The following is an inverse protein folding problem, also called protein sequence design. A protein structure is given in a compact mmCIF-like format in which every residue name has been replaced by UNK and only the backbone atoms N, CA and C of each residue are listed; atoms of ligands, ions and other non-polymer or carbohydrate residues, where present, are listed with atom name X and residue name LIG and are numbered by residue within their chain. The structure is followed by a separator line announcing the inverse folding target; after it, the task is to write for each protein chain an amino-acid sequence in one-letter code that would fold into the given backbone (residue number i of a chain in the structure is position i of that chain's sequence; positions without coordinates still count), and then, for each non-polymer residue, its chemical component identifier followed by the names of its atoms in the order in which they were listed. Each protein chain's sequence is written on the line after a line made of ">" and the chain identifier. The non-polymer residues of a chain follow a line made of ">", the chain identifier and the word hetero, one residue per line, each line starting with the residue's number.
data_IF_648303254076
#
_entry.id   IF_648303254076
#
_cell.length_a   1.000
_cell.length_b   1.000
_cell.length_c   1.000
_cell.angle_alpha   90.00
_cell.angle_beta   90.00
_cell.angle_gamma   90.00
#
_symmetry.space_group_name_H-M   'P 1'
#
loop_
_entity.id
_entity.type
_entity.pdbx_description
1 polymer ?
#
# COMPACT_ATOMS: atom_id res chain seq x y z
N UNK A 1 -9.44 -0.18 -12.63
CA UNK A 1 -9.28 -1.48 -11.99
C UNK A 1 -8.39 -2.59 -12.62
N UNK A 2 -7.29 -2.64 -13.79
CA UNK A 2 -6.18 -2.83 -13.73
C UNK A 2 -4.55 -2.89 -12.72
N UNK A 3 -4.78 -1.97 -12.01
CA UNK A 3 -3.47 -2.13 -11.10
C UNK A 3 -4.12 -3.44 -9.90
N UNK A 4 -5.06 -3.30 -9.29
CA UNK A 4 -5.56 -4.25 -8.52
C UNK A 4 -5.25 -5.79 -8.62
N UNK A 5 -5.76 -5.48 -10.45
CA UNK A 5 -5.74 -7.02 -10.67
C UNK A 5 -4.26 -7.78 -11.12
N UNK A 6 -3.50 -7.16 -11.67
CA UNK A 6 -2.20 -6.86 -11.88
C UNK A 6 -1.81 -7.48 -10.24
N UNK A 7 -2.14 -6.66 -9.44
CA UNK A 7 -1.21 -6.74 -8.11
C UNK A 7 -1.52 -8.07 -7.30
N UNK A 8 -2.94 -8.98 -7.64
CA UNK A 8 -3.00 -9.69 -7.13
C UNK A 8 -2.90 -11.06 -8.13
N UNK A 9 -2.74 -11.04 -9.44
CA UNK A 9 -2.26 -12.12 -9.88
C UNK A 9 -0.88 -12.32 -9.60
N UNK A 10 -0.02 -10.95 -9.74
CA UNK A 10 1.35 -11.10 -9.08
C UNK A 10 1.39 -11.58 -7.78
N UNK A 11 0.91 -11.68 -7.25
CA UNK A 11 0.78 -12.31 -5.55
C UNK A 11 0.82 -13.77 -5.71
N UNK A 12 -0.03 -14.06 -6.22
CA UNK A 12 -0.41 -15.27 -6.40
C UNK A 12 0.54 -16.13 -7.27
N UNK A 13 1.27 -15.98 -8.16
CA UNK A 13 2.14 -15.81 -9.22
C UNK A 13 3.32 -16.47 -8.21
N UNK A 14 3.81 -15.39 -7.74
CA UNK A 14 5.25 -15.21 -6.90
C UNK A 14 5.23 -16.51 -5.42
N UNK A 15 3.89 -16.06 -5.01
CA UNK A 15 3.54 -16.88 -4.22
C UNK A 15 3.61 -18.63 -4.17
N UNK A 16 3.25 -18.81 -5.44
CA UNK A 16 3.13 -19.83 -5.99
C UNK A 16 4.76 -20.60 -6.52
N UNK A 17 5.71 -19.61 -6.96
CA UNK A 17 6.75 -19.84 -7.13
C UNK A 17 7.59 -20.18 -5.80
N UNK A 18 7.79 -19.47 -4.79
CA UNK A 18 7.84 -19.08 -3.43
C UNK A 18 7.88 -21.10 -3.32
N UNK A 19 6.66 -21.39 -2.99
CA UNK A 19 6.38 -22.37 -2.29
C UNK A 19 6.68 -23.99 -2.98
N UNK A 20 6.68 -23.45 -4.20
CA UNK A 20 7.12 -24.83 -5.19
C UNK A 20 8.54 -25.32 -5.52
N UNK A 21 8.88 -23.71 -5.80
CA UNK A 21 10.41 -23.76 -6.82
C UNK A 21 11.56 -23.14 -5.74
N UNK A 22 11.19 -22.49 -4.78
CA UNK A 22 12.14 -22.41 -3.65
C UNK A 22 12.27 -22.87 -2.35
N UNK A 23 13.44 -23.58 -2.25
CA UNK A 23 13.71 -24.44 -1.06
C UNK A 23 14.11 -23.47 -0.24
N UNK A 24 13.32 -22.26 1.07
CA UNK A 24 14.36 -21.50 1.57
C UNK A 24 15.45 -20.51 1.14
N UNK A 25 14.99 -19.17 1.27
CA UNK A 25 15.77 -18.19 0.50
C UNK A 25 16.70 -17.56 2.16
N UNK A 26 17.81 -17.43 1.89
CA UNK A 26 18.41 -17.20 2.60
C UNK A 26 18.45 -15.81 3.14
N UNK A 27 18.14 -15.32 4.36
CA UNK A 27 18.01 -13.62 4.94
C UNK A 27 18.43 -12.86 4.30
N UNK A 28 19.68 -13.05 4.26
CA UNK A 28 20.42 -11.78 2.90
C UNK A 28 19.52 -11.50 1.93
N UNK A 29 19.21 -12.39 1.41
CA UNK A 29 18.63 -12.41 -0.30
C UNK A 29 17.33 -10.98 0.20
N UNK A 30 16.65 -11.90 1.24
CA UNK A 30 15.70 -11.23 1.42
C UNK A 30 15.60 -9.71 1.98
N UNK A 31 16.64 -9.50 2.48
CA UNK A 31 17.14 -8.55 3.17
C UNK A 31 17.77 -7.30 1.68
N UNK A 32 18.39 -7.60 0.91
CA UNK A 32 19.16 -6.72 -0.49
C UNK A 32 17.52 -6.64 -1.08
N UNK A 33 16.59 -7.45 -1.33
CA UNK A 33 15.78 -7.50 -2.32
C UNK A 33 14.71 -6.42 -1.60
N UNK A 34 14.36 -6.64 -0.23
CA UNK A 34 13.68 -5.09 0.68
C UNK A 34 14.16 -3.67 0.09
N UNK A 35 15.74 -3.58 0.75
CA UNK A 35 16.80 -2.27 0.11
C UNK A 35 16.21 -2.08 -0.97
N UNK A 36 16.41 -3.17 -2.09
CA UNK A 36 16.44 -2.73 -3.73
C UNK A 36 15.07 -1.90 -3.57
N UNK A 37 13.44 -2.58 -3.44
CA UNK A 37 12.59 -2.19 -3.17
C UNK A 37 12.34 -0.87 -2.71
N UNK A 38 12.80 -0.46 -1.46
CA UNK A 38 13.13 0.70 -1.13
C UNK A 38 13.46 1.99 -2.31
N UNK A 39 14.14 1.42 -2.72
CA UNK A 39 14.88 2.55 -3.53
C UNK A 39 14.64 3.13 -4.69
N UNK A 40 13.52 1.52 -5.04
CA UNK A 40 12.45 2.02 -6.28
C UNK A 40 11.44 3.21 -5.63
N UNK A 41 10.82 2.54 -4.33
CA UNK A 41 9.48 3.47 -4.03
C UNK A 41 9.83 4.60 -3.76
N UNK A 42 11.18 4.90 -3.03
CA UNK A 42 11.82 6.27 -3.11
C UNK A 42 11.90 7.29 -4.23
N UNK A 43 12.72 6.64 -5.42
CA UNK A 43 12.27 7.04 -6.82
C UNK A 43 10.86 7.56 -6.83
N UNK A 44 9.90 6.21 -7.12
CA UNK A 44 8.63 6.81 -7.88
C UNK A 44 8.16 7.56 -7.06
N UNK A 45 8.27 7.34 -5.34
CA UNK A 45 7.62 9.12 -4.60
C UNK A 45 8.13 10.24 -5.23
N UNK A 46 9.04 10.51 -5.25
CA UNK A 46 9.68 11.34 -5.48
C UNK A 46 9.78 11.94 -6.82
N UNK A 47 9.43 11.25 -7.84
CA UNK A 47 9.28 11.53 -9.48
C UNK A 47 7.71 11.92 -9.63
N UNK A 48 6.80 11.42 -8.47
CA UNK A 48 5.78 11.50 -8.73
C UNK A 48 5.13 13.44 -7.78
N UNK A 49 5.91 13.24 -7.01
CA UNK A 49 5.87 14.58 -6.14
C UNK A 49 6.06 15.98 -6.88
N UNK A 50 7.35 15.55 -7.77
CA UNK A 50 8.09 16.68 -8.92
C UNK A 50 6.66 17.00 -9.83
N UNK A 51 5.38 16.48 -10.05
CA UNK A 51 4.86 16.62 -10.92
C UNK A 51 3.70 17.71 -10.49
N UNK A 52 4.12 18.42 -9.16
CA UNK A 52 3.09 19.18 -8.30
C UNK A 52 3.20 20.57 -9.44
N UNK A 53 2.14 21.16 -9.23
CA UNK A 53 1.92 22.76 -10.31
C UNK A 53 1.69 23.37 -8.58
N UNK A 54 1.78 23.52 -7.57
CA UNK A 54 1.64 24.72 -6.81
C UNK A 54 2.28 24.22 -4.96
N UNK A 55 3.67 24.49 -5.53
CA UNK A 55 4.29 23.99 -4.69
C UNK A 55 4.05 24.95 -3.04
N UNK A 56 3.40 25.98 -3.00
CA UNK A 56 2.50 26.36 -1.71
C UNK A 56 1.66 25.79 -1.16
N UNK A 57 0.53 25.29 -1.84
CA UNK A 57 -0.47 24.05 -1.83
C UNK A 57 -0.22 22.51 -1.13
N UNK A 58 0.75 22.17 -1.94
CA UNK A 58 1.69 21.27 -1.43
C UNK A 58 2.50 21.12 -0.07
N UNK A 59 2.90 21.65 0.13
CA UNK A 59 3.56 21.91 1.18
C UNK A 59 2.48 22.31 2.76
N UNK A 60 1.51 22.74 2.56
CA UNK A 60 0.39 23.17 3.16
C UNK A 60 -0.64 22.28 3.57
N UNK A 61 -0.70 21.36 2.47
CA UNK A 61 -1.00 20.40 2.65
C UNK A 61 -0.41 19.26 2.86
N UNK A 62 0.71 18.88 3.14
CA UNK A 62 1.69 17.93 4.34
C UNK A 62 1.64 18.56 5.27
N UNK A 63 1.25 19.91 5.61
CA UNK A 63 1.50 20.34 7.09
C UNK A 63 0.24 20.15 7.79
N UNK A 64 -0.88 20.65 7.01
CA UNK A 64 -2.30 20.30 7.74
C UNK A 64 -2.49 19.18 8.03
N UNK A 65 -2.45 18.39 6.58
CA UNK A 65 -2.14 17.39 6.64
C UNK A 65 -2.06 16.00 7.80
N UNK A 66 -0.53 16.49 7.97
CA UNK A 66 0.19 15.78 9.44
C UNK A 66 -1.02 16.19 10.68
N UNK A 67 -0.93 17.47 10.52
CA UNK A 67 -1.55 17.63 11.94
C UNK A 67 -2.86 17.01 12.17
N UNK A 68 -3.98 17.11 11.43
CA UNK A 68 -4.91 16.37 11.05
C UNK A 68 -5.06 15.03 12.01
N UNK A 69 -3.77 14.40 11.06
CA UNK A 69 -3.89 12.90 10.97
C UNK A 69 -3.00 12.32 12.00
N UNK A 70 -2.35 13.29 12.98
CA UNK A 70 -1.68 12.94 14.07
C UNK A 70 -2.64 13.03 15.30
N UNK A 71 -3.83 13.77 14.90
CA UNK A 71 -4.62 14.18 15.87
C UNK A 71 -5.48 13.31 16.22
N UNK A 72 -5.60 12.49 14.66
CA UNK A 72 -6.72 11.17 14.50
C UNK A 72 -6.19 10.20 15.40
N UNK A 73 -5.03 10.12 14.94
CA UNK A 73 -3.81 9.10 14.79
C UNK A 73 -4.05 7.75 14.44
N UNK A 74 -4.49 8.15 12.89
CA UNK A 74 -4.65 7.18 12.01
C UNK A 74 -3.15 5.40 11.56
N UNK A 75 -2.11 6.01 11.95
CA UNK A 75 -1.68 4.96 12.47
C UNK A 75 -2.17 4.20 13.08
N UNK A 76 -2.34 4.41 14.31
CA UNK A 76 -2.85 3.17 15.42
C UNK A 76 -3.80 2.61 15.27
N UNK A 77 -4.85 3.49 14.23
CA UNK A 77 -6.29 2.75 14.08
C UNK A 77 -5.97 1.63 12.84
N UNK A 78 -5.08 1.87 12.20
CA UNK A 78 -4.73 1.37 10.82
C UNK A 78 -3.95 -0.33 11.83
N UNK A 79 -2.80 0.06 12.80
CA UNK A 79 -2.19 -1.17 13.54
C UNK A 79 -3.60 -2.28 14.36
N UNK A 80 -4.52 -1.05 14.90
CA UNK A 80 -5.54 -1.78 15.73
C UNK A 80 -6.44 -3.20 14.90
N UNK A 81 -6.79 -2.16 13.22
CA UNK A 81 -7.32 -3.00 12.38
C UNK A 81 -6.73 -4.35 11.84
N UNK A 82 -5.24 -3.89 11.57
CA UNK A 82 -4.37 -5.33 11.48
C UNK A 82 -4.40 -6.45 12.54
N UNK A 83 -4.18 -5.99 14.01
CA UNK A 83 -4.00 -6.71 14.75
C UNK A 83 -5.37 -7.48 15.57
N UNK A 84 -6.70 -6.82 15.22
CA UNK A 84 -7.98 -7.37 15.33
C UNK A 84 -8.19 -8.01 14.14
N UNK A 85 -7.86 -7.99 12.97
CA UNK A 85 -7.57 -9.28 11.92
C UNK A 85 -7.03 -9.92 11.85
N UNK A 86 -5.75 -9.80 12.40
CA UNK A 86 -5.56 -11.11 12.84
C UNK A 86 -5.56 -11.71 14.03
N UNK A 87 -6.13 -11.69 15.44
CA UNK A 87 -6.29 -11.89 16.38
C UNK A 87 -8.38 -12.93 15.63
N UNK A 88 -8.86 -11.93 14.97
CA UNK A 88 -10.36 -12.67 14.18
C UNK A 88 -9.93 -14.43 13.70
N UNK A 89 -8.47 -13.80 12.61
CA UNK A 89 -8.61 -15.45 12.31
C UNK A 89 -7.49 -16.42 12.73
N UNK A 90 -6.83 -15.48 13.90
CA UNK A 90 -6.11 -16.76 15.01
C UNK A 90 -7.12 -17.83 15.88
N UNK A 91 -8.27 -16.93 16.27
CA UNK A 91 -9.64 -17.66 16.99
C UNK A 91 -10.67 -18.19 16.47
N UNK A 92 -10.50 -17.77 14.94
CA UNK A 92 -11.20 -19.00 14.27
C UNK A 92 -10.70 -20.47 13.90
N UNK A 93 -9.17 -20.37 14.61
CA UNK A 93 -8.95 -21.81 14.74
C UNK A 93 -8.67 -22.75 15.65
N UNK A 94 -10.18 -23.64 16.11
CA UNK A 94 -10.40 -24.92 16.58
C UNK A 94 -9.25 -25.55 16.11
N UNK A 95 -8.61 -26.20 16.79
CA UNK A 95 -7.36 -27.22 16.60
C UNK A 95 -7.87 -28.12 15.50
N UNK A 96 -7.72 -27.99 13.90
CA UNK A 96 -6.45 -29.18 13.66
C UNK A 96 -5.37 -28.35 12.79
N UNK A 97 -4.88 -29.41 14.13
CA UNK A 97 -3.76 -30.08 13.07
C UNK A 97 -3.69 -30.57 11.61
N UNK A 98 -3.31 -29.36 10.52
CA UNK A 98 -3.35 -29.82 9.18
C UNK A 98 -1.82 -30.69 9.37
N UNK A 99 -1.96 -31.78 9.34
CA UNK A 99 -0.65 -32.66 8.78
C UNK A 99 0.52 -32.15 7.49
N UNK A 100 0.70 -30.84 7.76
CA UNK A 100 1.46 -30.40 6.89
C UNK A 100 2.69 -30.52 7.47
N UNK A 101 3.97 -30.42 6.53
CA UNK A 101 5.25 -30.26 6.98
C UNK A 101 5.42 -29.41 8.03
N UNK A 102 6.40 -29.71 8.73
CA UNK A 102 6.98 -28.73 9.77
C UNK A 102 7.63 -27.73 9.40
N UNK A 103 6.93 -26.31 9.50
CA UNK A 103 7.24 -25.00 8.73
C UNK A 103 6.41 -24.01 7.62
N UNK A 104 5.19 -24.93 7.41
CA UNK A 104 4.36 -24.28 6.69
C UNK A 104 2.50 -24.06 7.20
N UNK A 105 2.02 -23.16 7.76
CA UNK A 105 1.19 -22.97 8.27
C UNK A 105 -0.01 -21.86 7.50
N UNK A 106 -0.76 -22.43 6.94
CA UNK A 106 -1.11 -22.18 6.20
C UNK A 106 -2.08 -20.51 6.66
N UNK A 107 -2.52 -20.32 7.47
CA UNK A 107 -3.05 -19.31 8.00
C UNK A 107 -2.53 -18.39 8.54
N UNK A 108 -1.33 -18.71 8.93
CA UNK A 108 -0.18 -17.89 9.31
C UNK A 108 -0.01 -16.77 8.02
N UNK A 109 0.72 -17.82 7.10
CA UNK A 109 0.89 -17.35 5.60
C UNK A 109 0.04 -16.54 4.98
N UNK A 110 -1.50 -16.49 5.43
CA UNK A 110 -2.41 -15.75 4.88
C UNK A 110 -2.56 -14.38 5.64
N UNK A 111 -2.37 -14.56 7.07
CA UNK A 111 -2.59 -13.39 7.58
C UNK A 111 -1.61 -12.39 7.44
N UNK A 112 -0.44 -12.71 7.64
CA UNK A 112 1.09 -12.14 7.87
C UNK A 112 1.04 -11.75 6.37
N UNK A 113 0.86 -11.98 5.07
CA UNK A 113 0.50 -11.62 3.55
C UNK A 113 -0.43 -10.59 3.50
N UNK A 114 -1.63 -11.17 4.03
CA UNK A 114 -3.09 -10.48 3.92
C UNK A 114 -2.45 -8.78 4.20
N UNK A 115 -2.35 -8.71 5.90
CA UNK A 115 -1.71 -7.61 6.47
C UNK A 115 -0.70 -6.68 6.36
N UNK A 116 0.33 -7.50 5.71
CA UNK A 116 1.37 -6.70 5.25
C UNK A 116 1.13 -6.26 3.61
N UNK A 117 0.32 -6.53 2.80
CA UNK A 117 -0.13 -6.10 1.63
C UNK A 117 -1.09 -5.05 1.72
N UNK A 118 -2.23 -5.12 2.58
CA UNK A 118 -2.90 -4.69 2.42
C UNK A 118 -2.85 -3.06 3.55
N UNK A 119 -1.91 -3.07 4.34
CA UNK A 119 -1.65 -1.71 5.40
C UNK A 119 -0.43 -1.38 4.73
N UNK A 120 -0.86 -0.39 3.76
CA UNK A 120 0.54 0.53 3.50
C UNK A 120 0.04 1.65 2.60
N UNK A 121 0.14 2.66 2.80
CA UNK A 121 -0.04 3.91 1.91
C UNK A 121 -0.37 3.96 0.57
N UNK A 122 0.65 3.38 -0.09
CA UNK A 122 1.15 2.80 -1.01
C UNK A 122 0.31 1.59 -1.87
N UNK A 123 -0.59 0.82 -1.05
CA UNK A 123 -2.13 0.39 -1.52
C UNK A 123 -3.29 1.18 -1.35
N UNK A 124 -3.25 2.27 -0.56
CA UNK A 124 -4.02 3.05 -0.77
C UNK A 124 -4.06 4.26 -1.80
N UNK A 125 -3.02 4.98 -1.63
CA UNK A 125 -2.78 6.11 -3.00
C UNK A 125 -3.27 5.04 -4.01
N UNK A 126 -1.66 4.31 -4.62
CA UNK A 126 -1.72 3.67 -5.62
C UNK A 126 -3.74 3.19 -6.60
N UNK A 127 -4.36 2.76 -5.70
CA UNK A 127 -5.58 2.41 -5.72
C UNK A 127 -6.46 3.44 -6.03
N UNK A 128 -6.29 4.38 -5.35
CA UNK A 128 -6.85 6.18 -5.31
C UNK A 128 -6.38 6.79 -7.14
N UNK A 129 -5.38 6.73 -7.08
CA UNK A 129 -4.70 6.84 -8.66
C UNK A 129 -5.46 6.30 -9.68
N UNK A 130 -5.23 4.27 -9.27
CA UNK A 130 -5.64 3.72 -10.73
C UNK A 130 -7.26 4.00 -10.63
N UNK A 131 -8.37 4.50 -9.86
CA UNK A 131 -9.44 4.79 -9.86
C UNK A 131 -9.79 6.16 -10.73
N UNK A 132 -8.81 7.31 -10.24
CA UNK A 132 -9.47 8.04 -10.30
C UNK A 132 -8.62 8.96 -11.66
N UNK A 133 -7.75 8.42 -12.01
CA UNK A 133 -6.78 8.78 -13.02
C UNK A 133 -6.68 7.93 -14.18
N UNK A 134 -6.47 6.77 -13.80
CA UNK A 134 -6.71 5.34 -14.65
C UNK A 134 -5.13 5.62 -14.74
N UNK A 135 -3.93 5.80 -13.43
CA UNK A 135 -2.64 6.11 -13.36
C UNK A 135 -2.68 4.22 -12.78
N UNK A 136 -1.92 3.37 -13.27
CA UNK A 136 -1.51 2.33 -12.27
C UNK A 136 -0.11 2.16 -12.02
N UNK A 137 0.72 3.14 -12.34
CA UNK A 137 2.55 2.83 -12.10
C UNK A 137 3.02 2.53 -10.77
N UNK A 138 1.93 2.98 -9.95
CA UNK A 138 2.03 2.99 -8.21
C UNK A 138 1.93 1.37 -7.86
N UNK A 139 0.76 1.04 -8.14
CA UNK A 139 0.55 -0.48 -8.13
C UNK A 139 1.22 -1.12 -8.94
N UNK A 140 1.53 -0.92 -9.72
CA UNK A 140 2.85 -1.88 -10.94
C UNK A 140 3.90 -2.36 -9.83
N UNK A 141 4.42 -1.09 -9.56
CA UNK A 141 5.54 -0.95 -8.72
C UNK A 141 5.14 -1.66 -7.17
N UNK A 142 3.68 -1.48 -7.04
CA UNK A 142 3.67 -2.30 -5.70
C UNK A 142 3.75 -3.77 -5.69
N UNK A 143 2.84 -3.79 -7.38
CA UNK A 143 3.05 -5.97 -7.34
C UNK A 143 4.15 -6.14 -7.84
N UNK A 144 5.60 -5.37 -8.31
CA UNK A 144 6.85 -6.23 -7.98
C UNK A 144 7.68 -5.99 -6.70
N UNK A 145 7.05 -5.30 -5.57
CA UNK A 145 7.41 -5.20 -4.20
C UNK A 145 6.63 -6.91 -3.59
N UNK A 146 5.12 -6.82 -3.62
CA UNK A 146 4.65 -7.56 -3.27
C UNK A 146 4.91 -9.01 -3.71
N UNK A 147 5.08 -9.06 -5.04
CA UNK A 147 5.35 -10.06 -5.30
C UNK A 147 7.26 -10.60 -5.16
N UNK A 148 7.99 -9.55 -4.75
CA UNK A 148 9.26 -10.20 -4.43
C UNK A 148 9.10 -10.76 -2.72
N UNK A 149 8.78 -9.87 -2.27
CA UNK A 149 8.03 -10.54 -0.31
C UNK A 149 7.23 -12.23 -0.64
N UNK A 150 6.52 -12.35 -1.63
CA UNK A 150 5.72 -13.55 -2.33
C UNK A 150 6.07 -14.74 -2.36
N UNK A 151 7.46 -14.31 -3.07
CA UNK A 151 8.30 -15.46 -3.25
C UNK A 151 8.94 -16.35 -1.95
N UNK A 152 9.45 -14.83 -1.14
CA UNK A 152 10.29 -15.40 -0.04
C UNK A 152 9.15 -16.00 1.11
N UNK A 153 8.03 -14.85 1.33
CA UNK A 153 6.95 -15.78 2.08
C UNK A 153 6.09 -17.14 1.98
N UNK A 154 6.19 -17.14 0.26
CA UNK A 154 5.42 -18.40 0.24
C UNK A 154 6.46 -19.82 0.49
N UNK A 155 7.77 -19.02 0.06
CA UNK A 155 9.06 -20.19 0.60
C UNK A 155 8.93 -20.91 2.13
N UNK A 156 8.59 -19.40 2.54
CA UNK A 156 8.71 -19.94 4.16
C UNK A 156 7.69 -19.99 4.72
N UNK A 157 6.37 -19.25 4.52
CA UNK A 157 4.82 -19.74 5.22
C UNK A 157 4.21 -20.77 4.31
N UNK A 158 4.42 -21.03 2.85
CA UNK A 158 3.56 -21.98 2.23
C UNK A 158 2.36 -21.10 1.49
N UNK A 159 1.49 -21.98 0.94
CA UNK A 159 0.66 -22.01 -0.03
C UNK A 159 -0.60 -20.43 0.54
N UNK A 160 -0.25 -20.50 1.77
CA UNK A 160 -1.40 -19.40 2.51
C UNK A 160 -1.38 -18.06 1.90
N UNK A 161 -0.14 -17.93 1.64
CA UNK A 161 0.62 -16.74 0.90
C UNK A 161 0.09 -16.17 -0.02
N UNK A 162 -0.50 -17.20 -1.06
CA UNK A 162 -0.71 -16.97 -2.42
C UNK A 162 -2.58 -16.36 -2.33
N UNK A 163 -3.52 -16.77 -0.98
CA UNK A 163 -4.69 -16.69 -0.74
C UNK A 163 -4.65 -15.09 -0.39
N UNK A 164 -3.81 -14.25 0.23
CA UNK A 164 -3.28 -13.35 0.56
C UNK A 164 -4.40 -12.50 -0.69
N UNK A 165 -3.83 -12.47 -1.74
CA UNK A 165 -4.41 -11.83 -3.09
C UNK A 165 -6.21 -11.63 -2.78
N UNK A 166 -6.68 -12.31 -2.33
CA UNK A 166 -8.40 -12.10 -2.12
C UNK A 166 -8.40 -10.93 -1.28
N UNK A 167 -7.79 -10.71 -0.43
CA UNK A 167 -8.41 -9.92 0.93
C UNK A 167 -7.55 -8.41 -0.31
N UNK A 168 -6.27 -8.73 -0.62
CA UNK A 168 -5.63 -7.64 -1.53
C UNK A 168 -6.01 -6.83 -2.63
N UNK A 169 -6.99 -7.99 -3.41
CA UNK A 169 -7.75 -7.62 -4.32
C UNK A 169 -9.50 -7.07 -4.17
N UNK A 170 -9.94 -7.34 -3.15
CA UNK A 170 -11.14 -6.96 -2.24
C UNK A 170 -11.04 -5.79 -1.90
N UNK A 171 -9.62 -5.66 -1.69
CA UNK A 171 -9.22 -3.84 -0.50
C UNK A 171 -8.78 -3.08 -1.87
N UNK A 172 -7.96 -2.96 -2.20
CA UNK A 172 -7.55 -2.01 -3.67
C UNK A 172 -8.61 -2.02 -4.36
N UNK A 173 -9.16 -2.92 -5.14
CA UNK A 173 -10.30 -2.71 -6.36
C UNK A 173 -11.39 -2.16 -5.87
N UNK A 174 -12.11 -2.30 -3.92
CA UNK A 174 -12.58 -1.30 -3.59
C UNK A 174 -12.56 0.01 -3.67
N UNK A 175 -11.32 0.16 -3.15
CA UNK A 175 -10.75 1.80 -3.12
C UNK A 175 -10.86 2.59 -4.71
N UNK A 176 -10.27 1.50 -5.18
CA UNK A 176 -10.43 1.60 -6.98
C UNK A 176 -11.61 2.48 -7.38
N UNK A 177 -12.35 1.53 -7.28
CA UNK A 177 -13.65 1.78 -8.25
C UNK A 177 -14.68 3.12 -7.42
N UNK A 178 -14.21 3.03 -5.34
CA UNK A 178 -14.72 4.42 -4.87
C UNK A 178 -14.25 5.60 -5.66
N UNK A 179 -13.41 5.27 -5.84
CA UNK A 179 -12.21 6.80 -6.52
C UNK A 179 -12.70 7.01 -8.02
N UNK A 180 -12.80 5.70 -8.54
CA UNK A 180 -13.47 5.86 -9.78
C UNK A 180 -14.63 6.47 -9.72
N UNK A 181 -15.80 6.38 -9.10
CA UNK A 181 -17.07 6.49 -9.03
C UNK A 181 -16.97 8.19 -8.18
N UNK A 182 -15.54 8.78 -8.27
CA UNK A 182 -15.68 10.15 -7.95
C UNK A 182 -15.05 11.36 -8.66
N UNK A 183 -14.36 10.39 -9.82
CA UNK A 183 -13.10 11.04 -10.30
C UNK A 183 -13.89 12.15 -11.30
N UNK A 184 -15.53 11.50 -11.68
CA UNK A 184 -15.72 13.12 -12.41
C UNK A 184 -16.10 14.11 -12.00
N UNK A 185 -16.38 14.23 -10.39
CA UNK A 185 -16.96 15.30 -9.60
C UNK A 185 -14.98 16.15 -9.56
N UNK A 186 -14.11 15.42 -9.98
CA UNK A 186 -12.95 16.31 -9.51
C UNK A 186 -12.33 17.06 -10.70
N UNK A 187 -11.68 18.23 -10.68
CA UNK A 187 -10.96 19.18 -11.99
C UNK A 187 -9.68 17.99 -12.22
N UNK A 188 -8.81 18.38 -13.22
CA UNK A 188 -7.66 17.73 -13.04
C UNK A 188 -6.45 18.44 -12.85
N UNK A 189 -6.84 19.31 -12.35
CA UNK A 189 -5.70 20.06 -11.18
C UNK A 189 -5.95 19.34 -10.00
N UNK A 190 -6.97 19.46 -9.32
CA UNK A 190 -7.36 18.85 -7.93
C UNK A 190 -7.12 17.63 -7.90
N UNK A 191 -6.85 16.26 -9.26
CA UNK A 191 -6.43 14.94 -8.98
C UNK A 191 -5.11 15.04 -9.48
N UNK A 192 -4.13 15.99 -9.75
CA UNK A 192 -2.63 16.00 -10.16
C UNK A 192 -1.70 16.31 -8.74
N UNK A 193 -2.79 17.73 -8.57
CA UNK A 193 -1.99 17.62 -6.72
C UNK A 193 -2.19 16.83 -5.54
N UNK A 194 -3.49 15.98 -5.66
CA UNK A 194 -3.74 15.20 -4.74
C UNK A 194 -2.86 14.06 -4.79
N UNK A 195 -2.04 13.70 -6.37
CA UNK A 195 -1.22 12.53 -6.82
C UNK A 195 -0.30 13.29 -6.13
N UNK A 196 0.34 14.60 -6.65
CA UNK A 196 1.92 14.86 -6.23
C UNK A 196 2.28 14.49 -4.72
N UNK A 197 1.07 14.96 -3.89
CA UNK A 197 1.10 14.75 -2.07
C UNK A 197 0.90 13.61 -2.20
N UNK A 198 -0.01 12.51 -2.56
CA UNK A 198 0.06 11.30 -2.27
C UNK A 198 1.39 10.42 -2.46
N UNK A 199 1.99 10.73 -3.81
CA UNK A 199 3.36 10.46 -4.51
C UNK A 199 4.60 10.64 -3.39
N UNK A 200 4.19 11.93 -2.70
CA UNK A 200 5.55 12.20 -1.70
C UNK A 200 5.53 10.66 -0.56
N UNK A 201 3.82 10.56 -0.32
CA UNK A 201 4.15 9.66 1.08
C UNK A 201 4.44 8.70 0.80
N UNK A 202 4.83 8.24 -0.52
CA UNK A 202 5.23 6.61 -1.16
C UNK A 202 6.64 6.60 -1.07
N UNK A 203 7.26 8.07 -0.99
CA UNK A 203 8.69 7.87 -0.52
C UNK A 203 9.24 7.90 0.73
N UNK A 204 8.11 8.29 1.33
CA UNK A 204 7.90 8.09 3.31
C UNK A 204 8.37 6.69 3.32
N UNK A 205 6.82 5.98 2.89
CA UNK A 205 7.27 4.60 3.06
C UNK A 205 8.57 3.82 2.31
N UNK A 206 9.36 4.20 1.51
CA UNK A 206 10.59 3.88 1.10
C UNK A 206 11.77 3.83 2.17
N UNK A 207 11.55 5.22 2.90
CA UNK A 207 12.30 5.45 3.98
C UNK A 207 12.32 4.50 4.61
N UNK A 208 10.91 3.78 5.29
CA UNK A 208 10.77 2.97 6.39
C UNK A 208 10.90 1.98 5.83
N UNK A 209 10.84 1.40 4.72
CA UNK A 209 11.76 0.22 4.15
C UNK A 209 13.25 0.23 4.64
N UNK A 210 14.02 1.26 3.92
CA UNK A 210 15.15 1.72 4.61
C UNK A 210 15.73 1.40 5.96
N UNK A 211 14.88 1.57 7.17
CA UNK A 211 14.87 1.05 8.23
C UNK A 211 15.77 2.75 8.91
N UNK A 212 15.33 3.91 8.07
CA UNK A 212 15.92 4.77 8.21
C UNK A 212 15.46 5.62 9.79
N UNK A 213 14.45 5.82 9.96
CA UNK A 213 13.22 6.79 10.79
C UNK A 213 11.94 6.17 10.29
N UNK A 214 11.48 5.65 11.53
CA UNK A 214 9.68 5.29 11.50
C UNK A 214 9.11 6.87 11.20
N UNK A 215 8.47 6.92 9.48
CA UNK A 215 7.54 8.02 9.50
C UNK A 215 6.27 7.35 9.50
N UNK A 216 5.58 7.64 10.05
CA UNK A 216 3.78 7.49 10.49
C UNK A 216 3.21 7.45 9.13
N UNK A 217 3.46 7.47 8.33
CA UNK A 217 2.81 7.56 6.67
C UNK A 217 1.48 7.86 6.50
N UNK A 218 1.10 6.85 8.00
CA UNK A 218 -0.87 6.28 7.83
C UNK A 218 -1.43 8.15 8.34
N UNK A 219 -0.44 8.52 9.28
CA UNK A 219 -1.07 9.90 9.47
C UNK A 219 -0.98 11.19 8.85
N UNK A 220 0.04 10.76 7.38
CA UNK A 220 -0.68 11.71 6.63
C UNK A 220 -1.33 11.56 5.50
N UNK A 221 -2.33 10.88 5.21
CA UNK A 221 -3.46 10.68 4.65
C UNK A 221 -4.02 11.69 4.32
N UNK A 222 -4.57 11.91 5.36
CA UNK A 222 -5.39 13.50 5.10
C UNK A 222 -4.92 14.23 4.23
N UNK A 223 -3.90 14.49 4.16
CA UNK A 223 -2.79 15.53 3.23
C UNK A 223 -3.12 15.76 1.84
N UNK A 224 -3.34 14.26 1.30
CA UNK A 224 -4.00 13.96 0.07
C UNK A 224 -5.44 14.76 -0.13
N UNK A 225 -5.81 15.31 0.32
CA UNK A 225 -7.18 15.54 0.41
C UNK A 225 -7.05 17.29 0.91
N UNK A 226 -6.54 17.67 1.03
CA UNK A 226 -6.59 19.05 1.37
C UNK A 226 -6.85 19.78 -0.15
N UNK A 227 -5.95 19.25 -1.22
CA UNK A 227 -6.08 20.15 -2.13
C UNK A 227 -7.31 19.90 -2.74
N UNK A 228 -8.20 19.28 -2.63
CA UNK A 228 -9.64 19.04 -2.67
C UNK A 228 -10.39 19.88 -2.15
N UNK A 229 -10.11 20.18 -1.14
CA UNK A 229 -10.98 21.90 -0.40
C UNK A 229 -10.25 22.57 -0.63
N UNK A 230 -8.82 22.67 -0.90
CA UNK A 230 -8.53 24.60 -1.13
C UNK A 230 -9.04 24.92 -2.26
N UNK A 231 -8.45 24.18 -3.25
CA UNK A 231 -8.64 24.30 -5.01
C UNK A 231 -9.78 24.98 -5.01
N UNK A 232 -11.30 24.73 -4.71
CA UNK A 232 -12.02 25.32 -4.63
C UNK A 232 -12.41 26.51 -3.94
N UNK A 233 -11.61 26.74 -2.50
CA UNK A 233 -11.95 27.83 -2.04
C UNK A 233 -11.22 28.99 -2.25
N UNK A 234 -9.83 28.90 -2.72
CA UNK A 234 -9.09 29.49 -3.28
C UNK A 234 -9.85 30.36 -4.38
N UNK A 235 -10.45 29.48 -5.53
CA UNK A 235 -11.00 30.21 -6.82
C UNK A 235 -12.63 30.39 -6.07
N UNK A 236 -13.14 30.93 -5.06
CA UNK A 236 -14.15 31.32 -4.37
C UNK A 236 -13.30 33.18 -4.09
N UNK A 237 -12.45 32.99 -3.59
CA UNK A 237 -11.77 34.28 -2.39
C UNK A 237 -11.30 34.89 -3.74
N UNK A 238 -10.28 34.79 -5.14
CA UNK A 238 -9.67 35.05 -5.49
C UNK A 238 -10.18 35.53 -6.99
N UNK A 239 -11.13 34.99 -7.40
CA UNK A 239 -12.04 35.39 -8.37
C UNK A 239 -12.97 36.72 -7.72
#
# INVERSE_FOLDING_TARGET
>A
MLGPIVNALVIVICALVGCFLVKGIPERFSEIVKKAAALATIFIGINGAMKNEDVLLFIMSLVIGAVLGELVDIDKWMNRLGQWAQQKIEAGKTEKKSAGKPGHDFAKGFTAASILFCTGSMAIVGSMQSGLMGNHEILFAKSVLDGALSVVFGASLGIGVAFSAVPVLLYQGGIALASQAASGLLSAEIINEMSAVGSLLIAGIGFNFLGVKEIKVANLIPAIFIPLIWIPLAGLVFS
#
